data_IF_789423332020
#
_entry.id   IF_789423332020
#
_cell.length_a   1.000
_cell.length_b   1.000
_cell.length_c   1.000
_cell.angle_alpha   90.00
_cell.angle_beta   90.00
_cell.angle_gamma   90.00
#
_symmetry.space_group_name_H-M   'P 1'
#
loop_
_entity.id
_entity.type
_entity.pdbx_description
1 polymer ?
#
# COMPACT_ATOMS: atom_id res chain seq x y z
N UNK A 1 66.77 -12.91 -13.94
CA UNK A 1 67.46 -11.53 -13.87
C UNK A 1 65.68 -10.59 -14.06
N UNK A 2 64.50 -10.79 -14.58
CA UNK A 2 63.63 -10.33 -14.74
C UNK A 2 62.65 -10.19 -13.26
N UNK A 3 62.30 -10.96 -12.33
CA UNK A 3 61.21 -10.91 -11.68
C UNK A 3 61.93 -9.73 -10.36
N UNK A 4 63.27 -10.30 -10.23
CA UNK A 4 63.71 -9.16 -9.02
C UNK A 4 63.68 -8.09 -9.17
N UNK A 5 64.24 -7.37 -10.32
CA UNK A 5 63.87 -5.78 -11.02
C UNK A 5 62.09 -5.53 -10.88
N UNK A 6 61.19 -6.97 -11.42
CA UNK A 6 59.70 -6.81 -11.23
C UNK A 6 59.42 -6.34 -9.57
N UNK A 7 59.86 -7.08 -8.51
CA UNK A 7 59.31 -7.31 -7.04
C UNK A 7 60.06 -6.31 -6.44
N UNK A 8 61.38 -5.02 -7.41
CA UNK A 8 61.88 -4.20 -6.49
C UNK A 8 61.23 -2.54 -6.70
N UNK A 9 60.40 -2.38 -8.82
CA UNK A 9 59.77 -2.27 -9.16
C UNK A 9 58.14 -1.70 -8.66
N UNK A 10 57.85 -3.13 -8.08
CA UNK A 10 56.17 -2.85 -7.77
C UNK A 10 56.73 -2.68 -6.35
N UNK A 11 57.36 -3.04 -5.11
CA UNK A 11 57.55 -2.72 -3.85
C UNK A 11 57.43 -1.00 -4.03
N UNK A 12 58.86 -0.60 -4.36
CA UNK A 12 58.77 1.24 -5.06
C UNK A 12 57.66 1.58 -5.22
N UNK A 13 56.69 0.84 -6.33
CA UNK A 13 55.17 1.67 -6.42
C UNK A 13 54.60 1.41 -5.14
N UNK A 14 54.30 0.27 -4.45
CA UNK A 14 53.44 0.22 -3.05
C UNK A 14 53.92 1.43 -2.39
N UNK A 15 55.22 1.35 -1.84
CA UNK A 15 55.48 2.33 -0.79
C UNK A 15 55.58 4.06 -1.38
N UNK A 16 55.65 4.64 -2.41
CA UNK A 16 55.03 5.37 -3.05
C UNK A 16 53.27 5.98 -2.90
N UNK A 17 52.57 5.15 -2.96
CA UNK A 17 51.32 5.04 -2.47
C UNK A 17 50.76 5.35 -1.26
N UNK A 18 49.98 6.66 -0.90
CA UNK A 18 49.66 6.94 0.96
C UNK A 18 48.92 5.60 1.34
N UNK A 19 49.23 5.27 2.60
CA UNK A 19 48.64 4.20 3.00
C UNK A 19 47.18 4.79 3.80
N UNK A 20 46.77 5.92 3.75
CA UNK A 20 45.41 6.78 3.93
C UNK A 20 45.38 8.17 3.35
N UNK A 21 44.11 7.70 2.72
CA UNK A 21 43.42 9.11 1.68
C UNK A 21 43.02 10.18 2.74
N UNK A 22 43.41 10.91 2.15
CA UNK A 22 43.24 12.03 3.18
C UNK A 22 41.26 12.50 3.13
N UNK A 23 40.73 13.37 3.74
CA UNK A 23 39.46 13.45 3.93
C UNK A 23 38.69 14.08 2.57
N UNK A 24 39.50 14.80 2.22
CA UNK A 24 39.26 15.54 0.84
C UNK A 24 40.15 14.47 -0.52
N UNK A 25 40.52 13.82 -0.10
CA UNK A 25 40.59 12.62 -1.72
C UNK A 25 38.93 12.33 -2.70
N UNK A 26 39.03 12.58 -3.72
CA UNK A 26 38.34 12.48 -4.52
C UNK A 26 38.84 11.96 -5.92
N UNK A 27 38.55 10.35 -6.10
CA UNK A 27 38.31 9.79 -7.12
C UNK A 27 37.35 10.05 -8.17
N UNK A 28 37.64 9.94 -9.35
CA UNK A 28 36.52 9.80 -10.02
C UNK A 28 36.41 8.55 -10.74
N UNK A 29 35.24 8.24 -10.64
CA UNK A 29 34.63 6.07 -10.69
C UNK A 29 34.83 5.86 -12.22
N UNK A 30 34.86 7.24 -12.99
CA UNK A 30 34.68 7.11 -14.82
C UNK A 30 36.14 6.57 -15.09
N UNK A 31 37.27 7.07 -13.95
CA UNK A 31 38.44 6.95 -14.41
C UNK A 31 39.13 5.55 -13.83
N UNK A 32 38.61 4.83 -12.95
CA UNK A 32 39.14 3.15 -13.07
C UNK A 32 38.98 2.32 -14.07
N UNK A 33 40.24 1.51 -14.30
CA UNK A 33 40.14 0.68 -15.55
C UNK A 33 39.39 -0.35 -14.89
N UNK A 34 38.63 -0.73 -15.98
CA UNK A 34 36.97 -2.04 -15.79
C UNK A 34 38.11 -3.20 -15.04
N UNK A 35 37.38 -3.60 -14.29
CA UNK A 35 37.74 -4.65 -13.53
C UNK A 35 37.14 -5.59 -13.83
N UNK A 36 37.42 -7.13 -14.09
CA UNK A 36 36.78 -8.09 -14.23
C UNK A 36 36.10 -8.49 -12.78
N UNK A 37 35.25 -8.91 -13.02
CA UNK A 37 34.13 -9.25 -11.27
C UNK A 37 35.30 -10.46 -10.68
N UNK A 38 35.83 -10.35 -9.82
CA UNK A 38 36.38 -11.77 -9.09
C UNK A 38 35.29 -12.12 -8.26
N UNK A 39 34.40 -12.98 -9.04
CA UNK A 39 33.24 -13.65 -8.62
C UNK A 39 34.38 -14.92 -7.67
N UNK A 40 34.36 -15.32 -6.45
CA UNK A 40 34.40 -16.12 -5.39
C UNK A 40 34.49 -17.54 -6.29
N UNK A 41 35.06 -18.63 -6.60
CA UNK A 41 34.21 -19.80 -6.84
C UNK A 41 33.94 -20.11 -5.95
N UNK A 42 32.68 -20.97 -6.84
CA UNK A 42 31.48 -21.27 -6.44
C UNK A 42 31.75 -22.15 -5.28
N UNK A 43 30.70 -21.76 -4.41
CA UNK A 43 30.92 -22.98 -3.10
C UNK A 43 30.42 -24.60 -3.63
N UNK A 44 30.65 -25.94 -3.18
CA UNK A 44 29.95 -26.57 -3.90
C UNK A 44 28.45 -26.93 -3.26
N UNK A 45 27.74 -27.37 -3.95
CA UNK A 45 26.43 -27.43 -3.32
C UNK A 45 26.07 -28.49 -2.28
N UNK A 46 25.47 -27.76 -1.24
CA UNK A 46 24.55 -26.83 -0.85
C UNK A 46 25.84 -25.25 -0.52
N UNK A 47 25.16 -23.98 -1.10
CA UNK A 47 26.16 -23.02 -1.10
C UNK A 47 26.26 -21.99 0.29
N UNK A 48 24.94 -23.01 1.05
CA UNK A 48 25.06 -22.27 2.60
C UNK A 48 24.57 -22.91 3.06
N UNK A 49 24.93 -23.16 4.80
CA UNK A 49 24.14 -23.99 5.57
C UNK A 49 22.59 -23.48 5.80
N UNK A 50 21.72 -24.51 5.74
CA UNK A 50 19.98 -24.38 6.15
C UNK A 50 20.10 -23.05 7.03
N UNK A 51 19.14 -22.06 6.80
CA UNK A 51 19.19 -21.33 7.98
C UNK A 51 18.33 -22.25 9.38
N UNK A 52 18.79 -22.05 10.38
CA UNK A 52 18.31 -22.89 11.61
C UNK A 52 16.61 -21.90 11.84
N UNK A 53 15.55 -23.33 11.49
CA UNK A 53 14.30 -23.01 11.27
C UNK A 53 14.62 -22.86 12.73
N UNK A 54 13.47 -21.51 13.37
CA UNK A 54 13.14 -21.15 14.79
C UNK A 54 12.95 -21.74 15.27
N UNK A 55 13.50 -22.71 16.21
CA UNK A 55 13.23 -23.55 17.03
C UNK A 55 11.45 -23.45 17.88
N UNK A 56 10.41 -24.09 16.96
CA UNK A 56 8.94 -24.39 17.26
C UNK A 56 9.70 -25.23 18.55
N UNK A 57 9.46 -24.90 19.75
CA UNK A 57 9.47 -25.75 21.20
C UNK A 57 8.23 -26.92 20.66
N UNK A 58 8.84 -27.93 19.94
CA UNK A 58 8.40 -29.57 20.27
C UNK A 58 8.71 -29.98 21.51
N UNK A 59 7.55 -29.78 22.51
CA UNK A 59 7.24 -30.72 23.18
C UNK A 59 6.33 -31.63 22.57
N UNK A 60 6.28 -32.61 22.71
CA UNK A 60 6.16 -33.58 22.10
C UNK A 60 4.81 -33.72 21.86
N UNK A 61 4.08 -33.71 20.79
CA UNK A 61 2.43 -33.99 20.42
C UNK A 61 2.71 -33.03 19.61
N UNK A 62 2.53 -33.88 17.86
CA UNK A 62 1.91 -33.64 16.61
C UNK A 62 1.67 -31.92 16.14
N UNK A 63 2.12 -30.89 15.97
CA UNK A 63 1.90 -29.93 15.71
C UNK A 63 1.62 -29.65 13.93
N UNK A 64 0.53 -29.87 13.50
CA UNK A 64 0.08 -29.22 12.79
C UNK A 64 0.20 -28.24 13.66
N UNK A 65 0.40 -27.14 12.42
CA UNK A 65 -0.22 -25.68 13.17
C UNK A 65 -1.59 -25.56 13.22
N UNK A 66 -1.74 -25.61 14.93
CA UNK A 66 -2.92 -25.29 15.12
C UNK A 66 -3.05 -23.61 15.43
N UNK A 67 -3.72 -23.20 13.97
CA UNK A 67 -3.89 -21.88 14.60
C UNK A 67 -4.86 -21.29 15.02
N UNK A 68 -4.72 -21.20 16.35
CA UNK A 68 -5.79 -21.17 17.21
C UNK A 68 -6.79 -19.87 16.36
N UNK A 69 -7.93 -20.53 15.82
CA UNK A 69 -8.43 -19.94 15.22
C UNK A 69 -9.87 -19.51 16.50
N UNK A 70 -10.17 -18.38 16.31
CA UNK A 70 -11.23 -18.09 17.31
C UNK A 70 -12.65 -18.09 16.40
N UNK A 71 -13.95 -18.29 17.50
CA UNK A 71 -15.80 -18.07 16.72
C UNK A 71 -15.50 -16.62 17.33
N UNK A 72 -15.71 -15.62 16.39
CA UNK A 72 -16.05 -14.12 17.07
C UNK A 72 -17.13 -13.81 17.11
N UNK A 73 -17.93 -13.60 17.80
CA UNK A 73 -19.53 -13.16 17.72
C UNK A 73 -19.87 -11.53 18.15
N UNK A 74 -20.38 -10.95 17.13
CA UNK A 74 -20.67 -9.60 16.69
C UNK A 74 -21.73 -9.57 17.13
N UNK A 75 -22.26 -8.92 18.38
CA UNK A 75 -23.34 -8.83 18.45
C UNK A 75 -23.81 -7.01 18.71
N UNK A 76 -24.84 -7.04 17.97
CA UNK A 76 -25.09 -5.34 17.64
C UNK A 76 -26.22 -4.98 19.20
N UNK A 77 -25.49 -3.39 20.12
CA UNK A 77 -26.56 -3.26 20.82
C UNK A 77 -28.06 -2.36 20.28
N UNK A 78 -28.28 -2.41 19.40
CA UNK A 78 -29.15 -2.07 18.91
C UNK A 78 -30.00 -2.76 17.93
N UNK A 79 -31.26 -3.36 18.05
CA UNK A 79 -32.13 -4.68 17.52
C UNK A 79 -31.81 -4.26 16.18
N UNK A 80 -31.72 -3.59 15.12
CA UNK A 80 -32.07 -2.91 13.88
C UNK A 80 -30.93 -3.34 13.13
N UNK A 81 -30.11 -4.49 13.42
CA UNK A 81 -28.78 -4.96 12.88
C UNK A 81 -28.93 -6.41 13.51
N UNK A 82 -28.04 -7.11 12.56
CA UNK A 82 -28.31 -9.05 13.17
C UNK A 82 -27.01 -8.70 13.63
N UNK A 83 -26.92 -10.42 14.12
CA UNK A 83 -25.79 -10.71 15.26
C UNK A 83 -24.94 -11.29 13.52
N UNK A 84 -23.61 -11.48 13.66
CA UNK A 84 -22.87 -11.56 12.75
C UNK A 84 -22.16 -12.70 13.66
N UNK A 85 -21.78 -14.11 13.35
CA UNK A 85 -20.73 -15.16 13.56
C UNK A 85 -19.01 -15.16 12.94
N UNK A 86 -18.55 -14.90 12.89
CA UNK A 86 -16.76 -15.18 12.03
C UNK A 86 -16.59 -16.40 12.57
N UNK A 87 -16.47 -17.08 12.31
CA UNK A 87 -15.93 -18.88 12.61
C UNK A 87 -14.22 -18.95 11.64
N UNK A 88 -13.48 -19.64 12.71
CA UNK A 88 -12.22 -19.42 12.22
C UNK A 88 -11.16 -18.79 11.74
N UNK A 89 -11.34 -17.68 12.58
CA UNK A 89 -10.60 -16.40 12.90
C UNK A 89 -8.84 -16.26 13.24
N UNK A 90 -7.96 -16.03 12.90
CA UNK A 90 -6.44 -16.38 13.46
C UNK A 90 -6.53 -14.61 14.28
N UNK A 91 -6.54 -14.23 15.49
CA UNK A 91 -6.42 -13.16 16.35
C UNK A 91 -5.22 -12.46 16.29
N UNK A 92 -4.04 -13.32 15.84
CA UNK A 92 -2.57 -12.95 15.49
C UNK A 92 -2.65 -12.25 14.33
N UNK A 93 -3.06 -12.17 13.29
CA UNK A 93 -3.09 -11.82 12.07
C UNK A 93 -4.44 -10.79 11.78
N UNK A 94 -5.31 -10.97 12.28
CA UNK A 94 -6.99 -9.90 12.20
C UNK A 94 -6.59 -8.36 13.26
N UNK A 95 -7.62 -7.55 12.71
CA UNK A 95 -7.09 -6.65 13.00
C UNK A 95 -8.46 -5.97 13.45
N UNK A 96 -8.89 -5.53 14.46
CA UNK A 96 -10.10 -4.61 15.28
C UNK A 96 -11.38 -4.34 13.43
N UNK A 97 -10.02 -3.61 13.08
CA UNK A 97 -10.20 -3.03 11.53
C UNK A 97 -10.94 -4.00 10.67
N UNK A 98 -10.48 -5.11 10.63
CA UNK A 98 -10.61 -6.17 9.36
C UNK A 98 -12.66 -6.67 9.71
N UNK A 99 -12.26 -6.90 11.04
CA UNK A 99 -14.00 -7.58 12.04
C UNK A 99 -14.74 -6.32 11.54
N UNK A 100 -14.06 -5.13 12.22
CA UNK A 100 -15.25 -3.82 11.68
C UNK A 100 -15.68 -3.43 10.19
N UNK A 101 -14.96 -3.87 9.45
CA UNK A 101 -15.09 -3.77 7.89
C UNK A 101 -16.06 -5.19 7.44
N UNK A 102 -15.71 -6.24 7.92
CA UNK A 102 -16.58 -7.39 7.67
C UNK A 102 -18.06 -7.39 8.40
N UNK A 103 -17.75 -6.38 9.23
CA UNK A 103 -19.66 -6.52 9.96
C UNK A 103 -20.06 -4.96 9.05
N UNK A 104 -19.31 -4.52 8.50
CA UNK A 104 -19.78 -3.04 7.81
C UNK A 104 -20.55 -3.93 6.02
N UNK A 105 -19.85 -4.64 5.68
CA UNK A 105 -20.29 -5.18 4.64
C UNK A 105 -21.22 -6.04 4.41
N UNK A 106 -21.12 -6.73 5.84
CA UNK A 106 -22.37 -7.63 5.72
C UNK A 106 -23.57 -7.35 6.70
N UNK A 107 -23.74 -6.08 7.63
CA UNK A 107 -24.69 -5.11 7.38
C UNK A 107 -25.47 -4.34 6.54
N UNK A 108 -24.46 -4.21 5.77
CA UNK A 108 -24.60 -2.96 4.29
C UNK A 108 -24.54 -1.67 5.25
N UNK A 109 -23.22 -1.64 5.98
CA UNK A 109 -23.43 0.25 6.70
C UNK A 109 -22.26 0.31 6.63
N UNK A 110 -21.75 1.71 6.88
CA UNK A 110 -20.85 2.69 6.54
C UNK A 110 -19.53 2.13 7.75
N UNK A 111 -18.40 1.71 7.61
CA UNK A 111 -17.89 1.56 8.66
C UNK A 111 -16.97 3.01 9.77
N UNK A 112 -17.20 3.78 9.09
CA UNK A 112 -17.35 5.34 9.81
C UNK A 112 -18.56 5.14 10.40
N UNK A 113 -19.56 4.76 11.13
CA UNK A 113 -20.94 4.85 11.67
C UNK A 113 -20.41 3.61 13.20
N UNK A 114 -19.18 2.98 12.93
CA UNK A 114 -19.55 1.75 13.60
C UNK A 114 -18.08 1.73 14.67
N UNK A 115 -18.58 1.47 15.55
CA UNK A 115 -17.96 1.58 17.29
C UNK A 115 -17.90 -0.05 17.72
N UNK A 116 -16.76 -0.79 17.75
CA UNK A 116 -16.56 -2.57 18.21
C UNK A 116 -16.10 -1.74 19.29
N UNK A 117 -16.51 -2.78 20.52
CA UNK A 117 -16.84 -2.97 21.83
C UNK A 117 -16.46 -4.19 22.50
N UNK A 118 -15.52 -4.13 23.11
CA UNK A 118 -14.81 -5.20 24.31
C UNK A 118 -14.92 -5.12 25.44
N UNK A 119 -15.72 -6.53 26.45
CA UNK A 119 -16.22 -5.98 27.46
C UNK A 119 -17.17 -4.51 27.47
N UNK A 120 -18.18 -4.15 26.91
CA UNK A 120 -18.68 -3.22 27.04
C UNK A 120 -17.52 -1.71 26.79
N UNK A 121 -16.33 -1.95 26.47
CA UNK A 121 -15.72 -0.33 26.26
C UNK A 121 -14.94 -0.49 25.07
N UNK A 122 -14.92 0.60 24.13
CA UNK A 122 -15.28 0.85 22.99
C UNK A 122 -13.06 1.11 22.60
N UNK A 123 -12.80 -0.06 21.26
CA UNK A 123 -12.03 -0.79 21.32
C UNK A 123 -10.72 0.14 20.22
N UNK A 124 -9.58 0.55 19.88
CA UNK A 124 -9.15 0.88 18.78
C UNK A 124 -8.96 -0.06 17.76
N UNK A 125 -8.90 0.68 16.53
CA UNK A 125 -8.97 -0.08 15.07
C UNK A 125 -7.91 -0.94 14.94
N UNK A 126 -6.73 -0.02 15.20
CA UNK A 126 -5.00 -0.36 15.24
C UNK A 126 -4.78 -1.49 15.95
N UNK A 127 -5.39 -1.86 16.89
CA UNK A 127 -5.42 -2.70 17.87
C UNK A 127 -5.68 -4.47 17.20
N UNK A 128 -4.71 -5.26 17.24
CA UNK A 128 -4.60 -6.90 16.66
C UNK A 128 -5.70 -7.23 17.83
N UNK A 129 -6.03 -8.38 17.59
CA UNK A 129 -7.47 -9.16 18.11
C UNK A 129 -7.32 -9.62 19.62
N UNK A 130 -5.70 -10.21 19.47
CA UNK A 130 -4.41 -10.75 20.39
C UNK A 130 -4.63 -9.73 21.54
N UNK A 131 -4.10 -7.82 21.01
CA UNK A 131 -4.19 -7.58 21.98
C UNK A 131 -5.38 -6.81 22.89
N UNK A 132 -6.51 -7.34 21.93
CA UNK A 132 -7.47 -6.82 22.57
C UNK A 132 -8.26 -7.51 23.86
N UNK A 133 -8.14 -9.42 23.38
CA UNK A 133 -8.97 -10.00 23.92
C UNK A 133 -8.11 -10.50 25.30
N UNK A 134 -6.70 -10.25 24.76
CA UNK A 134 -5.36 -10.93 25.62
C UNK A 134 -5.24 -12.31 25.15
N UNK A 135 -3.96 -12.59 25.81
CA UNK A 135 -3.53 -14.48 26.02
C UNK A 135 -5.28 -15.54 26.74
N UNK A 136 -5.64 -14.52 27.04
CA UNK A 136 -6.72 -15.39 28.13
C UNK A 136 -7.68 -15.10 28.12
N UNK A 137 -8.63 -15.91 26.56
CA UNK A 137 -9.94 -16.01 25.95
C UNK A 137 -9.82 -17.45 25.45
N UNK A 138 -11.14 -17.83 25.67
CA UNK A 138 -11.49 -19.31 25.10
C UNK A 138 -11.82 -19.24 23.91
N UNK A 139 -11.81 -19.95 22.98
CA UNK A 139 -12.49 -20.32 21.98
C UNK A 139 -13.71 -19.86 21.10
N UNK A 140 -14.20 -18.91 22.36
CA UNK A 140 -15.51 -18.26 21.43
C UNK A 140 -15.31 -16.49 22.29
N UNK A 141 -15.76 -15.64 21.37
CA UNK A 141 -15.30 -14.17 22.13
C UNK A 141 -16.52 -13.34 21.57
N UNK A 142 -16.48 -12.64 22.57
CA UNK A 142 -18.06 -11.69 21.72
C UNK A 142 -17.65 -10.21 22.09
N UNK A 143 -17.85 -9.98 20.91
CA UNK A 143 -17.72 -8.52 20.85
C UNK A 143 -18.73 -7.52 20.62
N UNK A 144 -19.24 -6.36 21.21
CA UNK A 144 -20.66 -5.65 20.85
C UNK A 144 -20.25 -4.40 19.84
N UNK A 145 -21.15 -4.59 18.78
CA UNK A 145 -21.49 -3.45 18.04
C UNK A 145 -22.09 -2.31 18.39
N UNK A 146 -21.55 -0.73 18.10
CA UNK A 146 -22.23 -0.06 18.45
C UNK A 146 -22.59 0.70 17.17
N UNK A 147 -23.86 0.74 16.69
CA UNK A 147 -23.69 1.52 15.04
C UNK A 147 -24.73 3.22 15.66
N UNK A 148 -23.95 3.76 15.34
CA UNK A 148 -24.44 5.11 15.59
C UNK A 148 -25.43 5.47 14.75
N UNK A 149 -26.35 6.36 15.30
CA UNK A 149 -27.79 6.68 14.86
C UNK A 149 -27.23 7.55 13.39
N UNK A 150 -27.66 7.59 12.43
CA UNK A 150 -27.60 8.14 11.01
C UNK A 150 -27.23 6.84 10.19
N UNK A 151 -27.10 6.03 10.01
CA UNK A 151 -26.78 4.29 9.55
C UNK A 151 -28.12 3.76 9.31
N UNK A 152 -29.43 3.90 9.53
CA UNK A 152 -30.36 3.25 8.76
C UNK A 152 -30.97 4.84 8.50
N UNK A 153 -31.40 4.36 6.83
CA UNK A 153 -31.93 4.62 5.81
C UNK A 153 -31.24 4.90 4.59
N UNK A 154 -31.40 4.09 3.77
CA UNK A 154 -31.35 4.67 2.12
C UNK A 154 -32.16 2.96 1.71
N UNK A 155 -33.82 3.64 1.92
CA UNK A 155 -35.07 2.49 1.65
C UNK A 155 -36.51 2.95 2.15
N UNK A 156 -36.83 3.75 1.61
CA UNK A 156 -38.44 3.46 1.60
C UNK A 156 -38.81 4.11 2.73
N UNK A 157 -39.77 5.31 2.13
CA UNK A 157 -40.77 6.13 2.43
C UNK A 157 -41.61 6.30 3.81
N UNK A 158 -42.01 7.94 3.82
CA UNK A 158 -42.56 8.56 4.94
C UNK A 158 -44.09 7.46 5.21
N UNK A 159 -44.52 7.84 6.29
CA UNK A 159 -45.65 9.21 6.41
C UNK A 159 -45.39 10.25 7.51
N UNK A 160 -45.34 11.93 7.17
CA UNK A 160 -46.60 12.77 7.42
C UNK A 160 -46.42 13.42 9.45
N UNK A 161 -46.74 14.33 9.78
CA UNK A 161 -47.05 15.74 9.22
C UNK A 161 -46.56 16.58 10.67
N UNK A 162 -46.48 17.81 10.26
CA UNK A 162 -46.69 18.91 9.38
C UNK A 162 -46.96 20.59 9.98
N UNK A 163 -46.89 21.54 9.08
CA UNK A 163 -46.99 22.85 8.41
C UNK A 163 -46.33 23.52 7.61
N UNK A 164 -46.36 24.48 7.06
CA UNK A 164 -48.20 24.90 5.97
C UNK A 164 -47.59 25.45 4.48
N UNK A 165 -48.20 25.66 3.24
CA UNK A 165 -48.15 25.66 2.36
C UNK A 165 -48.02 26.87 1.25
N UNK A 166 -47.38 26.38 0.19
CA UNK A 166 -47.22 27.62 -0.73
C UNK A 166 -47.26 26.66 -2.26
N UNK A 167 -48.04 26.32 -3.01
CA UNK A 167 -48.11 26.18 -4.37
C UNK A 167 -47.38 25.42 -5.25
N UNK A 168 -47.20 24.81 -6.08
CA UNK A 168 -46.08 24.51 -7.32
C UNK A 168 -47.13 24.34 -8.83
N UNK A 169 -46.68 24.05 -9.74
CA UNK A 169 -45.33 23.86 -10.78
C UNK A 169 -45.10 24.50 -12.02
N UNK A 170 -44.33 23.93 -13.11
CA UNK A 170 -43.36 22.91 -12.89
C UNK A 170 -41.88 22.94 -14.11
N UNK A 171 -41.17 22.27 -13.73
CA UNK A 171 -40.31 21.66 -14.25
C UNK A 171 -38.27 22.19 -14.88
N UNK A 172 -37.90 21.19 -14.59
CA UNK A 172 -36.40 20.30 -15.39
C UNK A 172 -35.11 20.74 -14.77
N UNK A 173 -34.33 19.38 -14.48
CA UNK A 173 -33.06 19.10 -13.61
C UNK A 173 -31.71 20.42 -13.97
N UNK A 174 -31.11 19.99 -13.24
CA UNK A 174 -29.56 19.66 -13.94
C UNK A 174 -28.60 18.77 -13.07
N UNK A 175 -27.65 17.94 -12.90
CA UNK A 175 -26.97 17.24 -12.45
C UNK A 175 -25.71 17.28 -11.77
N UNK A 176 -25.15 16.14 -10.88
CA UNK A 176 -24.03 15.69 -10.52
C UNK A 176 -22.66 16.40 -10.32
N UNK A 177 -22.22 17.16 -9.20
CA UNK A 177 -20.92 18.09 -9.16
C UNK A 177 -19.86 16.56 -9.07
N UNK A 178 -18.80 15.86 -9.02
CA UNK A 178 -18.23 14.85 -8.36
C UNK A 178 -16.42 16.11 -8.81
N UNK A 179 -16.02 16.87 -8.03
CA UNK A 179 -15.00 17.43 -7.63
C UNK A 179 -14.50 16.79 -6.15
N UNK A 180 -12.98 16.84 -6.40
CA UNK A 180 -12.07 16.79 -5.29
C UNK A 180 -11.66 15.28 -4.75
N UNK A 181 -11.13 14.57 -4.36
CA UNK A 181 -9.22 14.66 -5.41
C UNK A 181 -8.18 14.43 -3.74
N UNK A 182 -7.48 13.66 -3.83
CA UNK A 182 -6.24 13.94 -3.31
C UNK A 182 -5.56 12.13 -3.32
N UNK A 183 -4.06 12.12 -3.74
CA UNK A 183 -3.59 10.96 -2.86
C UNK A 183 -2.20 11.56 -4.33
N UNK A 184 -0.68 11.98 -2.96
CA UNK A 184 0.40 12.09 -3.62
C UNK A 184 1.52 10.73 -3.36
N UNK A 185 2.35 11.27 -4.12
CA UNK A 185 4.03 10.65 -4.30
C UNK A 185 3.86 10.31 -2.79
N UNK A 186 5.13 9.27 -2.97
CA UNK A 186 5.76 8.34 -3.65
C UNK A 186 6.67 7.26 -2.81
N UNK A 187 7.53 6.34 -3.44
CA UNK A 187 8.15 5.81 -4.43
C UNK A 187 9.21 4.65 -4.20
N UNK A 188 8.95 4.01 -5.51
CA UNK A 188 10.49 2.80 -5.89
C UNK A 188 9.68 1.86 -5.38
N UNK A 189 10.43 0.64 -6.39
CA UNK A 189 11.44 -0.64 -6.90
C UNK A 189 10.20 -1.88 -6.87
N UNK A 190 10.77 -2.37 -8.79
CA UNK A 190 10.11 -2.79 -9.41
C UNK A 190 9.71 -4.34 -8.68
N UNK A 191 8.58 -4.97 -9.69
CA UNK A 191 8.29 -6.60 -9.86
C UNK A 191 6.80 -6.88 -10.14
N UNK A 192 6.81 -7.48 -11.34
CA UNK A 192 5.75 -8.15 -12.03
C UNK A 192 4.58 -8.49 -11.12
N UNK A 193 3.50 -7.78 -11.57
CA UNK A 193 1.84 -7.99 -11.32
C UNK A 193 1.04 -7.44 -12.32
N UNK A 194 0.63 -8.68 -12.90
CA UNK A 194 -0.93 -8.31 -14.21
C UNK A 194 -1.70 -7.43 -13.07
N UNK A 195 -2.75 -6.88 -13.79
CA UNK A 195 -3.31 -6.09 -12.87
C UNK A 195 -4.27 -4.93 -14.12
N UNK A 196 -5.65 -5.61 -14.58
CA UNK A 196 -6.53 -4.60 -15.15
C UNK A 196 -5.85 -4.26 -17.15
N UNK A 197 -6.28 -5.07 -17.65
CA UNK A 197 -6.11 -5.15 -19.03
C UNK A 197 -8.02 -4.42 -18.92
N UNK A 198 -8.13 -3.11 -19.03
CA UNK A 198 -9.23 -2.35 -19.37
C UNK A 198 -9.45 -2.10 -20.72
N UNK A 199 -10.64 -2.50 -21.31
CA UNK A 199 -10.88 -2.85 -22.69
C UNK A 199 -10.68 -1.69 -23.48
N UNK A 200 -9.65 -1.92 -24.77
CA UNK A 200 -9.61 -0.95 -25.73
C UNK A 200 -7.43 -0.44 -25.69
N UNK A 201 -7.03 -1.84 -26.49
CA UNK A 201 -5.45 -2.08 -27.10
C UNK A 201 -5.55 -0.90 -28.15
N UNK A 202 -5.03 0.37 -27.16
CA UNK A 202 -4.73 1.46 -28.27
C UNK A 202 -3.11 1.36 -27.39
N UNK A 203 -2.07 0.95 -28.25
CA UNK A 203 -0.77 1.08 -28.05
C UNK A 203 -0.63 2.74 -27.15
N UNK A 204 0.64 2.44 -26.25
CA UNK A 204 0.96 3.60 -25.02
C UNK A 204 1.23 4.76 -26.17
N UNK A 205 2.04 3.94 -27.04
CA UNK A 205 2.18 5.30 -28.69
C UNK A 205 0.86 6.12 -29.22
N UNK A 206 0.23 4.89 -29.44
CA UNK A 206 -1.31 6.07 -29.92
C UNK A 206 -1.92 6.73 -28.85
N UNK A 207 -1.97 6.42 -27.76
CA UNK A 207 -2.30 7.45 -26.39
C UNK A 207 -1.74 8.85 -26.67
N UNK A 208 -0.43 8.71 -26.70
CA UNK A 208 0.11 9.80 -26.55
C UNK A 208 0.20 10.77 -28.04
N UNK A 209 0.15 10.07 -29.20
CA UNK A 209 -0.66 10.73 -30.36
C UNK A 209 -1.49 11.66 -30.04
N UNK A 210 -2.65 10.74 -29.35
CA UNK A 210 -3.71 12.22 -28.88
C UNK A 210 -3.35 13.33 -28.24
N UNK A 211 -4.31 13.97 -28.68
CA UNK A 211 -4.23 15.69 -28.21
C UNK A 211 -4.73 15.96 -27.39
N UNK A 212 -5.53 15.04 -26.31
CA UNK A 212 -5.97 15.19 -24.91
C UNK A 212 -5.15 14.14 -24.37
N UNK A 213 -3.97 13.76 -24.37
CA UNK A 213 -3.18 13.27 -23.12
C UNK A 213 -2.39 14.65 -23.06
N UNK A 214 -2.07 15.52 -24.38
CA UNK A 214 -1.15 16.84 -24.17
C UNK A 214 -1.78 17.88 -23.46
N UNK A 215 -3.18 17.73 -23.69
CA UNK A 215 -4.42 18.76 -22.63
C UNK A 215 -3.99 18.76 -21.38
N UNK A 216 -4.01 17.12 -20.92
CA UNK A 216 -3.59 16.75 -19.21
C UNK A 216 -2.46 17.33 -18.70
N UNK A 217 -1.42 16.74 -19.75
CA UNK A 217 0.22 16.64 -19.56
C UNK A 217 0.05 18.69 -18.73
N UNK A 218 -0.38 19.57 -20.22
CA UNK A 218 -0.48 20.67 -19.53
C UNK A 218 -1.10 20.84 -18.31
N UNK A 219 -2.36 20.75 -17.81
CA UNK A 219 -3.06 20.62 -16.60
C UNK A 219 -2.51 19.80 -15.45
N UNK A 220 -1.77 18.97 -16.10
CA UNK A 220 -0.88 18.29 -14.30
C UNK A 220 0.30 19.73 -13.99
N UNK A 221 0.91 20.36 -15.46
CA UNK A 221 2.15 21.29 -15.17
C UNK A 221 1.58 22.27 -14.32
N UNK A 222 0.49 23.34 -14.88
CA UNK A 222 -0.26 24.49 -13.99
C UNK A 222 -0.63 23.33 -12.85
N UNK A 223 -0.54 22.53 -12.57
CA UNK A 223 -1.79 22.44 -11.20
C UNK A 223 -0.11 22.26 -10.55
N UNK A 224 0.90 21.77 -10.49
CA UNK A 224 1.97 21.49 -9.82
C UNK A 224 3.01 22.25 -9.69
N UNK A 225 3.38 23.06 -10.95
CA UNK A 225 4.46 24.43 -11.09
C UNK A 225 3.99 25.37 -10.82
N UNK A 226 2.40 25.74 -10.84
CA UNK A 226 1.90 27.07 -10.46
C UNK A 226 2.34 28.43 -11.37
N UNK A 227 2.92 28.33 -12.51
CA UNK A 227 3.64 28.43 -13.46
C UNK A 227 2.71 28.28 -14.99
N UNK A 228 1.98 29.29 -15.66
CA UNK A 228 1.87 28.90 -17.00
C UNK A 228 3.06 28.86 -18.18
N UNK A 229 3.87 29.93 -17.73
CA UNK A 229 4.55 29.86 -18.79
C UNK A 229 5.69 28.82 -18.61
N UNK A 230 5.82 28.59 -17.99
CA UNK A 230 6.93 27.36 -17.62
C UNK A 230 6.48 26.21 -17.83
N UNK A 231 4.92 25.68 -17.70
CA UNK A 231 4.19 25.56 -17.80
C UNK A 231 4.22 24.78 -19.04
N UNK A 232 4.10 25.41 -20.04
CA UNK A 232 3.56 25.81 -21.68
C UNK A 232 5.20 25.33 -22.26
N UNK A 233 5.99 25.87 -21.59
CA UNK A 233 7.76 25.68 -22.39
C UNK A 233 8.02 24.07 -22.45
N UNK A 234 7.79 23.43 -20.92
CA UNK A 234 7.88 21.89 -20.47
C UNK A 234 7.46 21.27 -21.63
N UNK A 235 5.62 21.30 -21.71
CA UNK A 235 5.15 20.58 -22.74
C UNK A 235 5.38 20.86 -24.33
N UNK A 236 5.61 21.62 -24.85
CA UNK A 236 6.17 21.84 -25.71
C UNK A 236 7.66 21.28 -25.99
N UNK A 237 8.88 20.87 -25.07
CA UNK A 237 9.67 20.31 -25.45
C UNK A 237 9.14 18.95 -25.30
N UNK A 238 8.70 18.31 -24.54
CA UNK A 238 8.20 17.14 -24.68
C UNK A 238 7.71 16.69 -26.19
N UNK A 239 6.52 17.57 -26.63
CA UNK A 239 6.09 17.18 -27.88
C UNK A 239 7.12 17.16 -28.75
N UNK A 240 7.97 18.23 -29.00
CA UNK A 240 8.84 18.49 -29.82
C UNK A 240 10.13 17.36 -29.88
N UNK A 241 10.10 16.53 -28.80
CA UNK A 241 10.96 15.75 -28.85
C UNK A 241 10.54 14.45 -28.91
N UNK A 242 9.16 14.02 -28.70
CA UNK A 242 8.45 12.55 -28.86
C UNK A 242 8.12 13.22 -30.75
N UNK A 243 8.02 14.31 -31.28
CA UNK A 243 7.61 14.35 -32.67
C UNK A 243 9.43 13.61 -33.49
N UNK A 244 10.32 14.46 -33.02
CA UNK A 244 11.59 13.44 -33.67
C UNK A 244 12.07 12.36 -33.35
N UNK A 245 11.20 11.99 -31.85
CA UNK A 245 11.42 10.45 -31.94
C UNK A 245 10.67 9.50 -32.52
N UNK A 246 9.21 9.87 -33.27
CA UNK A 246 8.54 9.07 -33.61
C UNK A 246 8.89 8.71 -35.26
#
# INVERSE_FOLDING_TARGET
MSELSFCKSFLSALDARPAKLSSDHIADARQYPAQGAYTLPRLPHPPHPQRPNPKTSTDNGSTSTSSQTISITLKPMKPSTPTISLSSIDPAKTSVYDIKQQYATQASLSAAKIKVLYKKKPVTDSKTLLEVIGSDAGSEVEFGVMVMAGAALEGAASPAAGSTPVTSPPAVAPPTESEKGLASAGETIAGAASGTAGAGAESGKDIVATDEFWGDLKTFMLQRIKDADEGERLVGVFKEAWQQNK
#
